data_IF_378551015406
#
_entry.id   IF_378551015406
#
_cell.length_a   1.000
_cell.length_b   1.000
_cell.length_c   1.000
_cell.angle_alpha   90.00
_cell.angle_beta   90.00
_cell.angle_gamma   90.00
#
_symmetry.space_group_name_H-M   'P 1'
#
loop_
_entity.id
_entity.type
_entity.pdbx_description
1 polymer ?
#
# COMPACT_ATOMS: atom_id res chain seq x y z
N UNK A 1 -1.78 12.16 11.08
CA UNK A 1 -2.52 11.15 9.94
C UNK A 1 -4.29 11.44 10.87
N UNK A 2 -4.80 11.26 9.45
CA UNK A 2 -6.58 11.05 9.11
C UNK A 2 -6.54 9.65 9.51
N UNK A 3 -7.43 8.91 10.76
CA UNK A 3 -7.76 8.14 10.57
C UNK A 3 -9.35 6.80 9.96
N UNK A 4 -9.04 6.30 9.12
CA UNK A 4 -10.12 5.47 8.30
C UNK A 4 -10.74 4.15 9.27
N UNK A 5 -11.33 3.69 8.78
CA UNK A 5 -12.25 2.68 9.44
C UNK A 5 -11.85 1.63 9.18
N UNK A 6 -11.57 0.38 10.11
CA UNK A 6 -10.89 -0.79 10.25
C UNK A 6 -11.25 -1.65 9.33
N UNK A 7 -10.28 -2.36 8.27
CA UNK A 7 -10.83 -3.09 7.17
C UNK A 7 -11.78 -2.30 6.04
N UNK A 8 -11.42 -1.28 6.13
CA UNK A 8 -12.17 -0.80 4.90
C UNK A 8 -11.40 -0.01 3.45
N UNK A 9 -12.18 -0.06 2.65
CA UNK A 9 -11.53 0.40 1.27
C UNK A 9 -10.28 1.52 1.25
N UNK A 10 -10.56 2.53 1.72
CA UNK A 10 -9.20 3.58 2.21
C UNK A 10 -8.61 2.95 3.17
N UNK A 11 -8.21 2.20 4.03
CA UNK A 11 -7.25 1.61 5.17
C UNK A 11 -6.57 0.98 3.93
N UNK A 12 -7.11 -0.50 3.29
CA UNK A 12 -6.20 -1.11 2.47
C UNK A 12 -5.44 0.14 1.32
N UNK A 13 -6.61 0.53 0.87
CA UNK A 13 -5.80 1.72 -0.38
C UNK A 13 -4.65 2.94 0.47
N UNK A 14 -4.58 3.19 1.61
CA UNK A 14 -3.90 4.06 2.09
C UNK A 14 -2.58 3.30 2.22
N UNK A 15 -1.93 1.78 2.65
CA UNK A 15 -1.44 1.05 2.88
C UNK A 15 -0.82 0.89 1.60
N UNK A 16 -2.05 0.45 0.27
CA UNK A 16 -1.22 0.52 -1.25
C UNK A 16 -0.50 1.86 -1.74
N UNK A 17 -0.96 3.35 -0.88
CA UNK A 17 -0.41 4.27 -1.90
C UNK A 17 0.99 4.48 -0.89
N UNK A 18 0.89 4.18 0.37
CA UNK A 18 2.48 4.03 1.05
C UNK A 18 3.68 3.07 0.51
N UNK A 19 3.17 1.84 -0.05
CA UNK A 19 4.13 1.17 -0.88
C UNK A 19 4.51 1.85 -2.12
N UNK A 20 3.44 2.28 -3.04
CA UNK A 20 3.82 3.24 -4.05
C UNK A 20 5.03 4.24 -3.93
N UNK A 21 4.37 5.07 -2.97
CA UNK A 21 5.14 6.57 -2.52
C UNK A 21 6.34 5.71 -1.99
N UNK A 22 6.65 4.45 -1.29
CA UNK A 22 8.38 4.17 -1.11
C UNK A 22 9.01 3.66 -2.06
N UNK A 23 8.72 3.20 -3.39
CA UNK A 23 8.75 2.95 -4.58
C UNK A 23 9.45 3.89 -5.13
N UNK A 24 11.19 3.76 -5.57
CA UNK A 24 11.60 4.91 -6.02
C UNK A 24 11.59 5.01 -7.26
N UNK A 25 10.79 4.39 -8.32
CA UNK A 25 11.37 4.14 -9.42
C UNK A 25 9.77 4.29 -10.26
N UNK A 26 8.26 4.52 -9.79
CA UNK A 26 7.26 4.84 -9.61
C UNK A 26 7.20 6.20 -10.47
N UNK A 27 6.23 6.12 -11.77
CA UNK A 27 6.33 7.34 -12.46
C UNK A 27 4.67 7.50 -12.94
N UNK A 28 4.23 8.59 -13.36
CA UNK A 28 2.89 9.04 -13.45
C UNK A 28 2.39 8.07 -14.48
N UNK A 29 2.86 7.43 -15.45
CA UNK A 29 2.66 6.30 -16.67
C UNK A 29 2.31 5.15 -15.96
N UNK A 30 3.09 4.81 -15.22
CA UNK A 30 2.68 3.14 -14.80
C UNK A 30 1.25 3.72 -13.64
N UNK A 31 0.87 4.77 -13.00
CA UNK A 31 0.25 4.90 -12.25
C UNK A 31 -1.66 5.12 -13.13
N UNK A 32 -1.04 5.82 -14.14
CA UNK A 32 -2.17 5.63 -15.08
C UNK A 32 -2.73 4.42 -16.06
N UNK A 33 -1.54 3.52 -16.26
CA UNK A 33 -1.78 1.93 -16.57
C UNK A 33 -2.61 1.23 -15.43
N UNK A 34 -2.51 1.45 -14.10
CA UNK A 34 -3.46 0.67 -13.37
C UNK A 34 -4.72 0.26 -13.86
N UNK A 35 -4.98 -1.03 -14.57
CA UNK A 35 -6.23 -1.76 -14.49
C UNK A 35 -6.87 -1.25 -13.69
N UNK A 36 -8.34 -1.19 -14.05
CA UNK A 36 -9.52 -1.22 -13.18
C UNK A 36 -9.85 -2.14 -12.22
N UNK A 37 -9.17 -3.73 -12.29
CA UNK A 37 -9.33 -4.78 -11.64
C UNK A 37 -8.39 -4.42 -10.11
N UNK A 38 -7.07 -3.70 -10.36
CA UNK A 38 -6.30 -3.43 -9.05
C UNK A 38 -7.14 -2.59 -8.36
N UNK A 39 -7.85 -1.95 -8.57
CA UNK A 39 -9.11 -0.50 -7.32
C UNK A 39 -9.79 -1.70 -6.72
N UNK A 40 -10.91 -2.60 -7.45
CA UNK A 40 -11.59 -3.36 -7.36
C UNK A 40 -11.50 -4.36 -6.45
N UNK A 41 -9.94 -5.02 -6.55
CA UNK A 41 -9.49 -5.50 -5.48
C UNK A 41 -9.31 -5.23 -4.55
N UNK A 42 -9.17 -4.02 -3.90
CA UNK A 42 -9.51 -3.50 -2.80
C UNK A 42 -10.71 -2.26 -2.06
N UNK A 43 -11.82 -2.56 -3.25
CA UNK A 43 -13.04 -2.37 -2.80
C UNK A 43 -13.54 -0.54 -3.02
N UNK A 44 -12.53 -0.31 -4.24
CA UNK A 44 -12.95 1.10 -4.47
C UNK A 44 -12.64 1.14 -6.20
N UNK A 45 -12.72 2.68 -6.17
CA UNK A 45 -13.08 2.72 -7.90
C UNK A 45 -11.39 3.90 -8.21
N UNK A 46 -11.30 4.01 -9.32
CA UNK A 46 -9.78 5.07 -9.62
C UNK A 46 -9.98 6.23 -8.74
N UNK A 47 -11.24 7.19 -8.83
CA UNK A 47 -10.94 8.38 -8.23
C UNK A 47 -11.39 8.18 -6.54
N UNK A 48 -11.58 7.41 -6.31
CA UNK A 48 -11.94 7.40 -4.56
C UNK A 48 -10.24 7.05 -4.27
N UNK A 49 -9.78 5.89 -5.09
CA UNK A 49 -8.37 5.68 -4.74
C UNK A 49 -7.31 7.00 -4.96
N UNK A 50 -7.94 7.79 -6.03
CA UNK A 50 -6.89 9.00 -6.14
C UNK A 50 -7.07 10.14 -5.15
N UNK A 51 -8.34 9.97 -3.97
CA UNK A 51 -8.88 10.72 -3.19
C UNK A 51 -7.78 10.10 -2.10
N UNK A 52 -7.68 9.17 -1.49
CA UNK A 52 -7.09 9.06 -0.81
C UNK A 52 -5.10 8.87 -1.00
N UNK A 53 -4.94 8.74 -2.19
CA UNK A 53 -3.55 9.11 -2.24
C UNK A 53 -3.61 10.58 -1.95
N UNK A 54 -3.81 11.50 -2.48
CA UNK A 54 -4.23 12.83 -2.13
C UNK A 54 -4.04 13.13 -0.84
N UNK A 55 -4.91 12.51 0.05
CA UNK A 55 -5.09 12.67 1.65
C UNK A 55 -3.97 11.95 2.21
N UNK A 56 -3.32 11.06 1.68
CA UNK A 56 -1.96 10.30 2.52
C UNK A 56 -0.94 11.40 2.34
N UNK A 57 -0.72 11.70 1.18
CA UNK A 57 0.34 12.72 0.99
C UNK A 57 0.05 14.11 1.44
N UNK A 58 -1.25 14.69 2.24
CA UNK A 58 -1.38 15.88 2.18
C UNK A 58 -1.41 15.66 3.98
N UNK A 59 -1.46 14.18 4.70
CA UNK A 59 -1.14 14.15 5.71
C UNK A 59 0.50 13.84 6.20
N UNK A 60 0.77 13.72 5.17
CA UNK A 60 2.63 13.38 4.89
C UNK A 60 3.45 15.56 5.33
N UNK A 61 2.75 15.87 4.21
CA UNK A 61 3.33 17.20 4.68
C UNK A 61 2.98 17.75 5.48
N UNK A 62 1.85 17.53 6.21
CA UNK A 62 1.55 18.06 7.58
C UNK A 62 2.36 17.75 8.75
N UNK A 63 2.76 16.52 8.60
CA UNK A 63 3.50 16.19 9.62
C UNK A 63 4.68 16.34 9.49
N UNK A 64 5.27 16.90 8.27
CA UNK A 64 6.92 17.04 8.32
C UNK A 64 7.30 18.60 8.96
N UNK A 65 6.32 19.48 8.92
CA UNK A 65 6.45 20.99 9.78
C UNK A 65 8.07 21.61 8.91
N UNK A 66 8.21 21.09 7.68
CA UNK A 66 9.49 21.95 6.86
C UNK A 66 10.78 20.73 7.15
N UNK A 67 10.71 19.84 7.72
CA UNK A 67 11.48 18.89 8.29
C UNK A 67 11.82 17.59 7.24
N UNK A 68 12.73 16.78 6.78
CA UNK A 68 12.86 15.59 6.35
C UNK A 68 11.81 14.64 7.03
N UNK A 69 11.04 14.06 6.70
CA UNK A 69 9.92 12.92 7.18
C UNK A 69 10.56 11.54 6.26
N UNK A 70 11.44 10.59 7.59
CA UNK A 70 11.48 9.22 6.85
C UNK A 70 9.78 8.37 6.89
N UNK A 71 9.20 8.90 5.46
CA UNK A 71 7.93 7.90 5.11
C UNK A 71 7.63 6.58 5.85
N UNK A 72 8.94 5.91 6.06
CA UNK A 72 9.14 4.40 6.72
C UNK A 72 9.39 4.51 7.94
N UNK A 73 9.36 5.12 8.73
CA UNK A 73 9.45 5.03 10.07
C UNK A 73 8.51 3.88 10.52
N UNK A 74 9.34 2.95 10.89
CA UNK A 74 8.51 1.71 11.47
C UNK A 74 7.25 2.15 12.46
N UNK A 75 7.12 2.88 13.44
CA UNK A 75 5.98 3.61 14.01
C UNK A 75 4.84 3.81 13.02
N UNK A 76 5.38 5.01 12.26
CA UNK A 76 4.09 5.33 11.21
C UNK A 76 3.33 3.79 10.41
N UNK A 77 4.15 2.89 10.04
CA UNK A 77 3.93 2.25 8.76
C UNK A 77 3.35 1.14 10.09
N UNK A 78 3.23 0.71 11.26
CA UNK A 78 2.89 0.06 11.82
C UNK A 78 1.48 0.32 12.30
N UNK A 79 1.20 1.81 12.42
CA UNK A 79 -0.21 2.46 12.61
C UNK A 79 -0.61 2.73 11.73
N UNK A 80 -0.48 2.41 10.41
CA UNK A 80 -1.54 2.52 9.26
C UNK A 80 -1.90 0.71 9.41
N UNK A 81 -0.86 -0.37 9.31
CA UNK A 81 -0.96 -1.47 9.36
C UNK A 81 -1.59 -2.16 10.13
N UNK A 82 -2.50 -1.07 11.58
CA UNK A 82 -3.55 -1.71 12.70
C UNK A 82 -4.83 -1.12 11.97
N UNK A 83 -5.05 -0.41 10.95
CA UNK A 83 -6.31 -0.29 10.39
C UNK A 83 -6.86 -1.24 9.21
N UNK A 84 -5.53 -2.23 8.92
CA UNK A 84 -6.48 -3.52 8.75
C UNK A 84 -6.32 -5.06 9.34
N UNK A 85 -6.86 -5.49 9.52
CA UNK A 85 -7.05 -6.54 10.61
C UNK A 85 -7.48 -7.80 10.09
N UNK A 86 -8.47 -7.89 9.22
CA UNK A 86 -9.20 -9.14 8.65
C UNK A 86 -7.90 -9.71 7.51
N UNK A 87 -7.78 -11.06 7.76
CA UNK A 87 -6.59 -11.95 6.54
C UNK A 87 -7.23 -11.67 5.40
N UNK A 88 -7.92 -11.74 5.04
CA UNK A 88 -8.46 -11.74 3.47
C UNK A 88 -8.34 -10.43 2.87
N UNK A 89 -8.35 -9.12 4.00
CA UNK A 89 -8.18 -7.59 3.59
C UNK A 89 -6.67 -7.46 3.43
N UNK A 90 -5.83 -8.04 4.52
CA UNK A 90 -4.32 -8.28 4.61
C UNK A 90 -3.81 -8.90 3.08
N UNK A 91 -4.34 -9.62 2.51
CA UNK A 91 -3.54 -10.75 1.49
C UNK A 91 -3.74 -9.65 0.16
N UNK A 92 -5.21 -8.91 0.02
CA UNK A 92 -5.98 -8.58 -0.78
C UNK A 92 -4.40 -7.06 -0.87
N UNK A 93 -4.55 -6.78 0.08
CA UNK A 93 -4.26 -5.20 0.48
C UNK A 93 -2.33 -5.18 0.34
N UNK A 94 -1.60 -6.83 -0.17
CA UNK A 94 -0.56 -6.95 0.02
C UNK A 94 -0.33 -7.45 -1.54
N UNK A 95 -0.88 -8.15 -2.18
CA UNK A 95 -0.98 -8.73 -3.29
C UNK A 95 -1.10 -7.73 -4.53
N UNK A 96 -2.18 -6.36 -4.02
CA UNK A 96 -2.45 -5.50 -4.76
C UNK A 96 -1.44 -4.39 -4.99
N UNK A 97 -0.75 -4.38 -3.83
CA UNK A 97 0.53 -3.91 -3.59
C UNK A 97 1.61 -4.24 -4.47
N UNK A 98 1.97 -5.20 -4.49
CA UNK A 98 3.10 -6.56 -4.87
C UNK A 98 2.69 -6.43 -6.61
N UNK A 99 1.62 -6.14 -7.16
CA UNK A 99 1.04 -6.06 -8.50
C UNK A 99 1.14 -4.92 -8.90
N UNK A 100 0.99 -3.91 -8.46
CA UNK A 100 1.03 -2.48 -8.68
C UNK A 100 3.04 -2.06 -9.12
N UNK A 101 3.62 -2.36 -7.86
CA UNK A 101 4.99 -2.31 -7.67
C UNK A 101 6.28 -3.36 -8.52
N UNK A 102 5.67 -4.31 -9.27
CA UNK A 102 5.89 -4.96 -9.99
C UNK A 102 6.11 -4.69 -11.69
N UNK A 103 4.84 -3.76 -11.48
CA UNK A 103 5.05 -3.48 -13.09
C UNK A 103 6.08 -3.45 -14.25
N UNK A 104 7.27 -2.86 -13.91
CA UNK A 104 8.44 -2.67 -14.56
C UNK A 104 9.34 -3.32 -14.24
N UNK A 105 9.43 -3.35 -12.85
CA UNK A 105 11.56 -4.05 -12.35
C UNK A 105 10.90 -4.73 -11.21
N UNK A 106 12.43 -5.34 -10.97
CA UNK A 106 12.29 -6.23 -9.38
C UNK A 106 12.26 -4.81 -8.29
N UNK A 107 11.84 -5.39 -7.47
CA UNK A 107 11.66 -4.96 -5.98
C UNK A 107 13.32 -4.28 -5.60
N UNK A 108 13.54 -3.13 -5.32
CA UNK A 108 15.12 -2.90 -4.67
C UNK A 108 14.96 -3.17 -3.04
N UNK A 109 16.41 -3.16 -2.69
CA UNK A 109 16.31 -3.26 -1.26
C UNK A 109 15.43 -2.49 -0.05
N UNK A 110 14.87 -1.56 -0.80
CA UNK A 110 14.42 -1.08 0.42
C UNK A 110 12.70 -1.08 0.30
N UNK A 111 12.09 -1.47 -0.91
CA UNK A 111 11.23 -2.00 -1.05
C UNK A 111 10.75 -3.36 -0.62
N UNK A 112 11.98 -4.29 -0.77
CA UNK A 112 11.66 -5.53 0.21
C UNK A 112 12.39 -5.91 1.40
N UNK A 113 12.49 -4.94 2.09
CA UNK A 113 12.45 -4.61 3.59
C UNK A 113 11.07 -4.20 4.03
N UNK A 114 10.55 -3.05 3.31
CA UNK A 114 9.18 -2.58 3.96
C UNK A 114 8.28 -3.99 3.55
N UNK A 115 8.44 -4.75 2.12
CA UNK A 115 7.44 -5.46 2.37
C UNK A 115 7.57 -6.58 3.39
N UNK A 116 9.18 -7.39 3.57
CA UNK A 116 9.27 -8.29 4.68
C UNK A 116 8.73 -8.06 6.04
N UNK A 117 9.02 -6.42 6.44
CA UNK A 117 8.16 -5.83 7.77
C UNK A 117 6.65 -5.85 7.65
N UNK A 118 6.08 -5.82 6.43
CA UNK A 118 4.87 -5.65 6.28
C UNK A 118 4.18 -7.01 6.83
N UNK A 119 4.57 -7.94 6.16
CA UNK A 119 4.24 -9.31 6.31
C UNK A 119 5.05 -9.93 7.46
N UNK A 120 6.20 -9.79 8.10
CA UNK A 120 5.90 -10.19 9.58
C UNK A 120 5.52 -9.54 10.74
N UNK A 121 4.82 -8.17 10.28
CA UNK A 121 3.79 -7.73 11.11
C UNK A 121 2.01 -8.46 11.18
N UNK A 122 1.65 -8.83 9.97
CA UNK A 122 0.81 -9.61 9.43
C UNK A 122 0.88 -11.08 9.49
N UNK A 123 1.91 -11.31 9.60
CA UNK A 123 2.17 -13.09 10.42
C UNK A 123 1.71 -13.49 8.97
N UNK A 124 2.12 -12.81 7.43
CA UNK A 124 1.81 -13.42 6.16
C UNK A 124 2.78 -14.06 5.71
N UNK A 125 3.04 -15.20 4.95
CA UNK A 125 3.77 -15.62 3.94
C UNK A 125 3.72 -15.50 2.49
N UNK A 126 4.77 -16.40 2.15
CA UNK A 126 4.55 -16.14 -0.04
C UNK A 126 3.64 -16.80 -0.29
N UNK A 127 3.19 -18.05 0.50
CA UNK A 127 2.32 -19.39 0.00
C UNK A 127 0.99 -18.34 0.42
N UNK A 128 0.89 -17.37 1.59
CA UNK A 128 -0.58 -17.01 1.22
C UNK A 128 -1.35 -15.71 -0.23
N UNK A 129 0.16 -15.44 -0.25
CA UNK A 129 0.44 -14.44 -1.70
C UNK A 129 0.34 -15.08 -2.65
N UNK A 130 0.49 -16.51 -2.93
CA UNK A 130 0.45 -17.51 -4.18
C UNK A 130 -0.87 -17.52 -4.60
N UNK A 131 -1.32 -18.16 -3.20
CA UNK A 131 -3.35 -18.73 -3.44
C UNK A 131 -3.93 -17.09 -4.10
N UNK A 132 -3.44 -16.65 -4.15
CA UNK A 132 -4.27 -15.07 -4.32
C UNK A 132 -4.08 -14.67 -5.57
N UNK A 133 -2.55 -14.74 -6.32
CA UNK A 133 -2.24 -14.60 -7.30
C UNK A 133 -2.82 -15.54 -8.43
N UNK A 134 -2.82 -16.49 -8.14
CA UNK A 134 -3.08 -17.53 -8.65
C UNK A 134 -4.75 -18.05 -8.94
N UNK A 135 -6.06 -16.84 -8.30
CA UNK A 135 -6.97 -16.88 -8.41
C UNK A 135 -7.88 -15.39 -9.35
N UNK A 136 -6.77 -14.85 -9.73
CA UNK A 136 -7.28 -13.83 -10.45
C UNK A 136 -6.31 -13.84 -12.17
#
# INVERSE_FOLDING_TARGET
MRTYTVDSPEAMARIVCMCIMADSDIDASEFAELQPALYEAIGLNQQEFMTVLAHYLEDIVSDTQGQRINLLQPERVNTLLQEVNGRSERINTLATALRICKSDNALNNAELALFRHIMQHWQLDLTDLEIEVSLA
#
